data_IF_306238357127
#
_entry.id   IF_306238357127
#
_cell.length_a   1.000
_cell.length_b   1.000
_cell.length_c   1.000
_cell.angle_alpha   90.00
_cell.angle_beta   90.00
_cell.angle_gamma   90.00
#
_symmetry.space_group_name_H-M   'P 1'
#
loop_
_entity.id
_entity.type
_entity.pdbx_description
1 polymer ?
#
# COMPACT_ATOMS: atom_id res chain seq x y z
N UNK A 1 24.48 -3.92 6.08
CA UNK A 1 23.87 -3.86 4.64
C UNK A 1 23.03 -2.23 4.80
N UNK A 2 23.17 -1.20 3.93
CA UNK A 2 22.34 0.15 4.25
C UNK A 2 20.86 -0.52 3.33
N UNK A 3 19.74 -0.23 3.88
CA UNK A 3 18.58 -0.92 3.45
C UNK A 3 17.33 0.27 3.23
N UNK A 4 16.49 0.46 2.24
CA UNK A 4 15.44 1.04 2.08
C UNK A 4 14.26 0.53 2.13
N UNK A 5 13.77 1.04 3.14
CA UNK A 5 12.13 -0.05 3.11
C UNK A 5 10.90 1.04 2.09
N UNK A 6 10.19 0.18 1.89
CA UNK A 6 8.94 0.44 1.00
C UNK A 6 7.99 -0.10 1.59
N UNK A 7 6.72 0.49 2.02
CA UNK A 7 5.43 0.35 2.94
C UNK A 7 4.40 0.96 1.89
N UNK A 8 3.35 -0.44 1.24
CA UNK A 8 2.32 -0.26 1.01
C UNK A 8 1.22 0.09 2.34
N UNK A 9 0.76 1.40 2.49
CA UNK A 9 -0.15 1.58 3.55
C UNK A 9 -1.89 0.96 3.05
N UNK A 10 -2.24 1.08 2.09
CA UNK A 10 -3.46 1.03 1.60
C UNK A 10 -2.99 -1.25 1.95
N UNK A 11 -2.47 -1.53 1.44
CA UNK A 11 -1.97 -2.91 1.36
C UNK A 11 -2.03 -3.81 2.97
N UNK A 12 -0.94 -2.76 3.49
CA UNK A 12 -0.50 -3.16 5.19
C UNK A 12 -2.32 -2.73 5.82
N UNK A 13 -2.85 -1.67 5.75
CA UNK A 13 -4.16 -1.42 6.82
C UNK A 13 -5.48 -2.23 6.15
N UNK A 14 -5.84 -2.77 4.67
CA UNK A 14 -6.80 -3.61 4.61
C UNK A 14 -6.19 -5.07 4.63
N UNK A 15 -5.26 -5.70 4.32
CA UNK A 15 -4.60 -6.91 5.04
C UNK A 15 -4.47 -7.18 6.39
N UNK A 16 -4.01 -6.25 7.09
CA UNK A 16 -3.36 -6.76 8.69
C UNK A 16 -4.38 -5.76 9.70
N UNK A 17 -4.84 -4.44 9.40
CA UNK A 17 -4.64 -3.69 10.66
C UNK A 17 -6.35 -3.20 10.45
N UNK A 18 -7.18 -3.57 9.60
CA UNK A 18 -8.43 -3.14 9.70
C UNK A 18 -9.27 -3.79 10.38
N UNK A 19 -8.78 -4.92 10.93
CA UNK A 19 -9.95 -5.75 11.78
C UNK A 19 -9.05 -5.90 13.53
N UNK A 20 -7.71 -4.96 13.61
CA UNK A 20 -7.65 -5.27 14.51
C UNK A 20 -7.09 -3.33 15.00
N UNK A 21 -8.02 -3.05 15.94
CA UNK A 21 -8.11 -2.23 16.73
C UNK A 21 -6.92 -1.50 17.41
N UNK A 22 -6.35 -2.90 18.20
CA UNK A 22 -5.34 -2.69 19.16
C UNK A 22 -4.11 -2.45 18.38
N UNK A 23 -3.57 -2.37 17.07
CA UNK A 23 -2.52 -1.80 16.16
C UNK A 23 -2.37 -1.00 15.24
N UNK A 24 -4.01 -0.31 15.36
CA UNK A 24 -4.09 0.97 14.51
C UNK A 24 -3.14 1.44 14.05
N UNK A 25 -2.39 2.24 15.07
CA UNK A 25 -1.62 3.15 15.46
C UNK A 25 -0.09 2.58 15.17
N UNK A 26 0.06 1.16 14.65
CA UNK A 26 1.51 1.05 14.33
C UNK A 26 2.24 1.65 13.90
N UNK A 27 3.61 1.65 14.66
CA UNK A 27 4.71 2.60 14.48
C UNK A 27 5.73 2.17 13.42
N UNK A 28 5.57 2.01 12.03
CA UNK A 28 6.31 1.83 11.07
C UNK A 28 7.88 1.29 11.14
N UNK A 29 8.31 2.42 11.51
CA UNK A 29 10.01 1.87 12.05
C UNK A 29 10.49 1.05 12.83
N UNK A 30 9.35 0.61 13.57
CA UNK A 30 9.55 -0.39 15.03
C UNK A 30 9.12 -1.80 13.65
N UNK A 31 8.40 -2.07 12.90
CA UNK A 31 7.93 -3.07 12.22
C UNK A 31 8.91 -2.98 11.72
N UNK A 32 9.49 -2.60 10.67
CA UNK A 32 10.54 -2.57 9.62
C UNK A 32 11.28 -3.09 10.01
N UNK A 33 12.21 -2.25 11.30
CA UNK A 33 13.41 -2.64 12.03
C UNK A 33 12.93 -4.68 12.77
N UNK A 34 11.61 -4.75 13.21
CA UNK A 34 11.51 -6.25 13.75
C UNK A 34 11.66 -7.51 12.15
N UNK A 35 11.42 -6.67 11.48
CA UNK A 35 11.53 -7.51 9.93
C UNK A 35 13.40 -7.88 9.51
N UNK A 36 13.90 -6.41 9.84
CA UNK A 36 15.02 -6.77 8.87
C UNK A 36 16.25 -7.35 9.81
N UNK A 37 17.23 -8.11 9.36
CA UNK A 37 18.28 -9.13 10.02
C UNK A 37 19.03 -7.90 11.13
N UNK A 38 19.95 -8.51 11.79
CA UNK A 38 21.22 -7.60 12.35
C UNK A 38 22.26 -6.93 11.71
N UNK A 39 22.56 -7.41 10.59
CA UNK A 39 23.23 -6.74 9.90
C UNK A 39 22.72 -6.00 8.70
N UNK A 40 21.74 -5.35 8.42
CA UNK A 40 20.88 -4.40 7.97
C UNK A 40 20.55 -2.83 8.83
N UNK A 41 20.96 -2.30 8.37
CA UNK A 41 20.59 -0.36 8.58
C UNK A 41 19.73 -0.01 8.16
N UNK A 42 18.47 0.51 8.39
CA UNK A 42 17.72 0.98 7.79
C UNK A 42 17.78 2.64 7.74
N UNK A 43 18.03 2.73 6.77
CA UNK A 43 18.12 4.12 6.01
C UNK A 43 17.04 4.89 5.98
N UNK A 44 16.33 5.00 5.57
CA UNK A 44 15.25 5.16 5.14
C UNK A 44 13.98 4.25 5.19
N UNK A 45 12.50 4.98 5.21
CA UNK A 45 11.20 4.83 5.07
C UNK A 45 10.81 5.45 4.03
N UNK A 46 9.71 4.94 3.06
CA UNK A 46 9.38 5.52 1.98
C UNK A 46 7.61 4.71 1.90
N UNK A 47 6.72 5.71 2.67
CA UNK A 47 5.63 5.24 2.78
C UNK A 47 4.26 5.81 1.92
N UNK A 48 3.81 4.82 1.41
CA UNK A 48 3.02 5.16 0.52
C UNK A 48 1.11 4.60 0.41
N UNK A 49 0.83 6.08 0.61
CA UNK A 49 -0.33 5.87 0.66
C UNK A 49 -1.49 7.02 0.12
N UNK A 50 -3.01 6.59 0.12
CA UNK A 50 -3.73 7.35 -0.48
C UNK A 50 -4.68 8.47 0.53
N UNK A 51 -5.05 9.69 1.01
CA UNK A 51 -5.73 10.28 1.90
C UNK A 51 -6.95 9.80 1.02
N UNK A 52 -7.93 9.30 2.18
CA UNK A 52 -9.32 9.16 2.07
C UNK A 52 -10.14 10.21 2.60
N UNK A 53 -10.90 10.99 0.78
CA UNK A 53 -11.74 11.67 0.96
C UNK A 53 -12.78 11.35 1.31
N UNK A 54 -13.79 10.53 1.06
CA UNK A 54 -15.46 10.38 1.36
C UNK A 54 -15.33 9.50 2.03
N UNK A 55 -16.04 8.74 3.01
CA UNK A 55 -16.78 7.55 3.39
C UNK A 55 -18.14 8.19 3.80
N UNK A 56 -19.02 7.89 3.20
CA UNK A 56 -20.29 8.13 3.67
C UNK A 56 -20.35 7.04 4.89
N UNK A 57 -19.73 6.70 5.83
CA UNK A 57 -20.90 5.75 6.75
C UNK A 57 -19.03 6.20 7.88
N UNK A 58 -17.41 6.65 7.99
CA UNK A 58 -16.68 6.77 8.43
C UNK A 58 -16.22 8.08 8.40
N UNK A 59 -16.58 9.10 8.82
CA UNK A 59 -16.36 10.50 8.96
C UNK A 59 -14.88 10.75 9.90
N UNK A 60 -14.99 9.44 11.13
CA UNK A 60 -13.53 9.42 12.02
C UNK A 60 -12.43 8.78 11.52
N UNK A 61 -12.82 8.16 10.23
CA UNK A 61 -11.72 7.65 9.55
C UNK A 61 -10.48 8.81 8.81
N UNK A 62 -11.12 9.69 8.44
CA UNK A 62 -10.44 10.96 7.48
C UNK A 62 -9.62 11.56 8.79
N UNK A 63 -10.06 11.56 9.73
CA UNK A 63 -9.78 12.48 10.74
C UNK A 63 -8.35 11.48 11.59
N UNK A 64 -8.58 10.30 11.99
CA UNK A 64 -7.61 9.00 12.11
C UNK A 64 -6.55 8.95 11.16
N UNK A 65 -6.76 8.94 9.85
CA UNK A 65 -5.75 8.99 9.13
C UNK A 65 -4.61 10.28 9.26
N UNK A 66 -5.52 11.39 8.84
CA UNK A 66 -4.80 12.84 8.89
C UNK A 66 -3.76 12.96 10.39
N UNK A 67 -4.56 12.32 11.88
CA UNK A 67 -4.30 12.39 12.69
C UNK A 67 -2.50 11.46 12.56
N UNK A 68 -2.95 10.35 12.04
CA UNK A 68 -1.77 9.50 11.75
C UNK A 68 -0.62 9.69 11.04
N UNK A 69 -0.96 10.20 9.87
CA UNK A 69 -0.04 10.77 8.87
C UNK A 69 0.88 12.14 9.41
N UNK A 70 0.14 12.88 10.24
CA UNK A 70 0.48 14.31 10.92
C UNK A 70 1.77 13.66 11.75
N UNK A 71 1.62 12.45 12.65
CA UNK A 71 2.27 11.64 13.42
C UNK A 71 3.51 11.15 12.99
N UNK A 72 2.99 10.39 11.51
CA UNK A 72 4.72 9.88 10.16
C UNK A 72 5.53 10.93 10.36
N UNK A 73 4.73 11.77 10.09
CA UNK A 73 5.29 13.06 8.65
C UNK A 73 6.86 13.89 10.19
N UNK A 74 6.50 13.15 11.69
CA UNK A 74 8.01 14.08 12.21
C UNK A 74 8.66 12.93 12.52
N UNK A 75 8.83 11.59 12.21
CA UNK A 75 9.94 10.55 12.20
C UNK A 75 10.91 11.03 10.95
N UNK A 76 12.20 11.11 11.50
CA UNK A 76 13.25 11.33 11.01
C UNK A 76 13.61 10.01 9.68
N UNK A 77 13.56 10.24 8.38
CA UNK A 77 14.02 9.32 7.88
C UNK A 77 12.88 8.49 7.06
N UNK A 78 11.25 9.16 7.52
CA UNK A 78 10.70 8.62 7.05
C UNK A 78 10.00 9.81 5.64
N UNK A 79 9.87 9.11 4.94
CA UNK A 79 9.06 9.89 3.55
C UNK A 79 7.91 9.13 3.15
N UNK A 80 6.61 10.41 3.23
CA UNK A 80 4.96 9.95 2.79
C UNK A 80 5.20 10.35 1.58
N UNK A 81 4.57 9.54 0.65
CA UNK A 81 4.35 9.44 -0.81
C UNK A 81 2.89 9.36 -1.28
N UNK A 82 2.05 10.29 -1.45
CA UNK A 82 0.88 10.21 -1.84
C UNK A 82 0.44 10.08 -3.30
N UNK A 83 -0.39 8.86 -3.19
CA UNK A 83 -1.26 8.53 -4.79
C UNK A 83 -2.88 9.56 -4.08
N UNK A 84 -3.57 8.90 -4.65
CA UNK A 84 -4.94 9.90 -5.08
C UNK A 84 -6.09 8.19 -5.09
N UNK A 85 -6.86 8.84 -4.27
CA UNK A 85 -8.48 7.93 -4.94
C UNK A 85 -9.40 8.55 -6.11
N UNK A 86 -9.47 7.77 -6.91
CA UNK A 86 -10.55 8.02 -8.08
C UNK A 86 -12.29 8.16 -7.68
N UNK A 87 -12.79 8.16 -8.33
CA UNK A 87 -14.58 8.51 -7.73
C UNK A 87 -15.00 8.37 -9.09
N UNK A 88 -15.52 7.25 -9.22
CA UNK A 88 -15.86 7.31 -10.89
C UNK A 88 -17.56 5.73 -10.27
N UNK A 89 -18.64 6.58 -11.10
CA UNK A 89 -19.52 5.73 -11.25
C UNK A 89 -19.47 4.36 -12.49
N UNK A 90 -19.75 3.72 -11.94
CA UNK A 90 -19.49 2.34 -12.59
C UNK A 90 -21.31 1.36 -12.55
N UNK A 91 -21.48 0.82 -13.75
CA UNK A 91 -22.37 -0.32 -13.77
C UNK A 91 -21.82 -1.76 -13.72
N UNK A 92 -22.07 -2.17 -12.55
CA UNK A 92 -21.67 -3.73 -12.33
C UNK A 92 -22.87 -5.15 -12.65
N UNK A 93 -22.31 -5.91 -12.87
CA UNK A 93 -23.06 -7.42 -12.43
C UNK A 93 -23.32 -7.49 -10.78
N UNK A 94 -24.76 -7.34 -10.60
CA UNK A 94 -25.26 -7.80 -9.19
C UNK A 94 -24.37 -9.12 -9.13
N UNK A 95 -23.49 -9.48 -8.03
CA UNK A 95 -23.22 -11.01 -7.44
C UNK A 95 -24.30 -11.32 -6.85
N UNK A 96 -24.27 -12.65 -7.35
CA UNK A 96 -25.57 -13.49 -6.14
C UNK A 96 -27.14 -13.64 -6.88
N UNK A 97 -27.27 -12.54 -7.57
CA UNK A 97 -29.02 -11.89 -7.98
C UNK A 97 -29.52 -12.96 -8.93
N UNK A 98 -30.28 -13.90 -8.58
CA UNK A 98 -31.02 -14.69 -9.13
C UNK A 98 -32.23 -13.81 -9.28
N UNK A 99 -32.83 -13.50 -11.13
CA UNK A 99 -34.27 -12.83 -11.36
C UNK A 99 -35.34 -13.55 -10.68
N UNK A 100 -36.30 -13.23 -9.75
CA UNK A 100 -36.69 -13.76 -9.08
C UNK A 100 -37.95 -14.03 -9.87
N UNK A 101 -38.31 -14.01 -10.99
CA UNK A 101 -39.16 -14.12 -12.22
C UNK A 101 -38.52 -14.62 -13.50
N UNK A 102 -37.89 -14.92 -13.55
CA UNK A 102 -37.00 -15.76 -15.07
C UNK A 102 -36.23 -16.48 -14.59
N UNK A 103 -35.79 -16.77 -13.20
CA UNK A 103 -34.33 -17.53 -12.55
C UNK A 103 -33.08 -17.47 -13.26
N UNK A 104 -32.72 -16.46 -14.24
CA UNK A 104 -32.11 -16.54 -15.03
C UNK A 104 -31.23 -16.32 -14.06
N UNK A 105 -29.48 -16.00 -14.43
CA UNK A 105 -28.21 -15.92 -13.85
C UNK A 105 -28.04 -14.70 -13.70
N UNK A 106 -28.35 -14.06 -14.34
CA UNK A 106 -28.17 -12.31 -14.53
C UNK A 106 -29.03 -11.44 -14.28
N UNK A 107 -29.19 -11.16 -13.04
CA UNK A 107 -30.02 -10.55 -12.23
C UNK A 107 -29.77 -8.58 -12.63
N UNK A 108 -28.99 -8.24 -13.36
CA UNK A 108 -28.98 -7.59 -14.13
C UNK A 108 -27.82 -6.48 -13.43
N UNK A 109 -27.93 -4.60 -14.18
CA UNK A 109 -26.43 -4.56 -13.41
C UNK A 109 -26.88 -3.27 -12.53
N UNK A 110 -26.12 -3.12 -11.54
CA UNK A 110 -26.39 -2.22 -10.23
C UNK A 110 -24.98 -1.00 -10.58
N UNK A 111 -25.33 0.24 -10.29
CA UNK A 111 -24.96 1.44 -10.64
C UNK A 111 -24.38 1.89 -9.02
N UNK A 112 -22.49 1.26 -8.97
CA UNK A 112 -22.15 1.75 -7.91
C UNK A 112 -21.26 2.90 -7.91
N UNK A 113 -20.85 3.36 -6.88
CA UNK A 113 -19.75 4.25 -6.66
C UNK A 113 -18.58 3.85 -6.62
N UNK A 114 -17.30 3.89 -7.25
CA UNK A 114 -15.95 2.52 -7.31
C UNK A 114 -14.98 3.36 -6.97
N UNK A 115 -14.64 3.60 -5.56
CA UNK A 115 -12.96 4.19 -5.05
C UNK A 115 -11.86 3.22 -5.17
N UNK A 116 -10.84 3.78 -6.31
CA UNK A 116 -10.07 3.31 -6.87
C UNK A 116 -8.95 4.13 -6.43
N UNK A 117 -7.67 3.41 -5.55
CA UNK A 117 -6.61 4.02 -5.84
C UNK A 117 -6.07 4.01 -6.55
N UNK A 118 -5.07 5.30 -6.89
CA UNK A 118 -4.14 5.14 -8.37
C UNK A 118 -2.59 5.95 -8.23
N UNK A 119 -1.76 5.80 -8.65
CA UNK A 119 -0.52 5.80 -8.31
C UNK A 119 0.33 5.38 -7.36
N UNK A 120 0.25 4.69 -6.42
CA UNK A 120 0.58 3.86 -4.83
C UNK A 120 1.23 3.04 -5.92
N UNK A 121 1.10 2.00 -6.31
CA UNK A 121 1.76 0.84 -6.78
C UNK A 121 2.98 1.20 -7.91
N UNK A 122 2.90 2.16 -9.03
CA UNK A 122 3.40 2.37 -9.98
C UNK A 122 4.68 3.34 -9.10
N UNK A 123 4.28 4.21 -8.50
CA UNK A 123 5.25 5.04 -7.42
C UNK A 123 6.00 4.21 -6.58
N UNK A 124 5.90 3.13 -6.27
CA UNK A 124 6.33 1.90 -5.37
C UNK A 124 7.14 1.38 -6.11
N UNK A 125 6.88 0.72 -7.42
CA UNK A 125 7.54 0.58 -8.40
C UNK A 125 8.72 1.37 -9.29
N UNK A 126 8.44 2.22 -9.34
CA UNK A 126 9.45 3.43 -10.06
C UNK A 126 10.44 3.59 -9.11
N UNK A 127 10.09 4.61 -7.29
CA UNK A 127 11.24 4.59 -6.76
C UNK A 127 12.00 3.43 -6.38
N UNK A 128 11.62 2.06 -5.98
CA UNK A 128 12.29 1.04 -5.99
C UNK A 128 13.38 0.86 -7.22
N UNK A 129 13.55 0.60 -8.16
CA UNK A 129 13.87 0.73 -9.31
C UNK A 129 14.81 1.88 -9.57
N UNK A 130 14.49 3.19 -9.38
CA UNK A 130 15.32 4.37 -9.36
C UNK A 130 16.12 4.20 -8.22
N UNK A 131 15.68 4.03 -7.24
CA UNK A 131 16.75 4.19 -6.18
C UNK A 131 18.15 2.80 -6.28
N UNK A 132 17.37 1.78 -6.85
CA UNK A 132 18.80 1.00 -6.85
C UNK A 132 19.36 1.02 -8.17
N UNK A 133 19.12 1.79 -9.22
CA UNK A 133 19.68 1.91 -10.27
C UNK A 133 20.71 3.52 -10.01
N UNK A 134 20.54 4.42 -8.35
CA UNK A 134 21.23 5.35 -8.51
C UNK A 134 21.84 4.87 -7.23
N UNK A 135 21.94 3.36 -6.88
CA UNK A 135 22.71 2.91 -6.44
C UNK A 135 22.90 3.45 -4.31
N UNK A 136 21.34 3.80 -4.29
CA UNK A 136 21.03 4.71 -3.32
C UNK A 136 21.20 3.53 -1.82
N UNK A 137 20.89 2.26 -1.71
CA UNK A 137 21.29 1.43 -0.74
C UNK A 137 21.67 0.02 -1.46
N UNK A 138 22.12 -0.84 -0.91
CA UNK A 138 22.45 -2.03 -1.00
C UNK A 138 21.41 -3.26 -0.84
N UNK A 139 19.91 -2.73 0.08
CA UNK A 139 18.90 -3.91 0.44
C UNK A 139 17.83 -2.81 0.21
N UNK A 140 16.75 -3.67 -0.52
CA UNK A 140 15.20 -3.06 -0.87
C UNK A 140 14.59 -3.96 -0.11
N UNK A 141 13.50 -3.14 0.63
CA UNK A 141 12.30 -3.92 1.70
C UNK A 141 10.72 -3.67 1.73
N UNK A 142 10.37 -4.51 0.74
CA UNK A 142 9.01 -4.37 0.51
C UNK A 142 8.01 -4.73 1.12
N UNK A 143 7.21 -4.19 1.98
CA UNK A 143 5.78 -4.33 2.79
C UNK A 143 4.58 -4.39 2.02
N UNK A 144 4.39 -5.52 1.26
CA UNK A 144 2.47 -5.61 0.35
C UNK A 144 2.60 -6.83 0.74
N UNK A 145 1.47 -7.01 -0.05
CA UNK A 145 0.52 -8.52 -0.34
C UNK A 145 0.52 -8.49 -1.58
N UNK A 146 0.70 -7.60 -2.64
CA UNK A 146 0.26 -7.70 -3.93
C UNK A 146 1.31 -8.09 -5.11
N UNK A 147 1.37 -9.26 -5.50
CA UNK A 147 2.17 -9.92 -6.66
C UNK A 147 2.65 -9.07 -7.77
N UNK A 148 2.05 -7.84 -8.00
CA UNK A 148 2.69 -6.87 -9.15
C UNK A 148 3.95 -6.58 -8.65
N UNK A 149 4.38 -6.47 -7.46
CA UNK A 149 5.86 -5.84 -7.54
C UNK A 149 6.94 -7.31 -7.23
N UNK A 150 6.50 -8.86 -8.08
CA UNK A 150 7.73 -9.34 -8.26
C UNK A 150 8.48 -9.25 -9.73
N UNK A 151 7.38 -8.44 -10.36
CA UNK A 151 8.56 -8.09 -11.30
C UNK A 151 9.94 -7.15 -11.08
N UNK A 152 9.04 -5.78 -10.59
CA UNK A 152 10.01 -5.06 -10.17
C UNK A 152 11.50 -5.28 -9.39
N UNK A 153 11.06 -6.38 -7.85
CA UNK A 153 11.95 -7.14 -7.72
C UNK A 153 12.63 -7.95 -8.12
N UNK A 154 12.44 -8.42 -8.64
CA UNK A 154 13.39 -9.50 -9.86
C UNK A 154 14.13 -8.66 -10.65
N UNK A 155 13.97 -7.73 -11.09
CA UNK A 155 14.87 -6.88 -12.34
C UNK A 155 15.93 -6.06 -10.80
N UNK A 156 15.71 -5.65 -9.85
CA UNK A 156 16.23 -5.11 -8.43
C UNK A 156 17.55 -6.51 -8.46
N UNK A 157 17.08 -7.14 -8.29
CA UNK A 157 17.83 -8.88 -8.24
C UNK A 157 19.06 -8.71 -9.19
N UNK A 158 18.50 -8.91 -10.55
CA UNK A 158 18.71 -9.65 -11.32
C UNK A 158 20.04 -8.49 -12.41
N UNK A 159 19.52 -7.43 -12.45
CA UNK A 159 20.05 -6.74 -13.50
C UNK A 159 20.64 -5.47 -12.47
N UNK A 160 20.17 -5.21 -10.92
CA UNK A 160 21.58 -4.44 -10.32
C UNK A 160 22.11 -5.26 -9.40
N UNK A 161 22.09 -6.38 -8.87
CA UNK A 161 22.70 -7.06 -8.20
C UNK A 161 22.88 -6.64 -6.74
N UNK A 162 21.24 -5.50 -6.12
CA UNK A 162 21.28 -5.48 -5.23
C UNK A 162 20.14 -6.71 -4.59
N UNK A 163 19.92 -6.99 -3.20
CA UNK A 163 19.11 -7.79 -2.63
C UNK A 163 17.78 -7.02 -2.26
N UNK A 164 16.76 -7.64 -2.70
CA UNK A 164 15.06 -7.01 -2.69
C UNK A 164 14.55 -8.21 -1.75
N UNK A 165 13.59 -7.95 -0.22
CA UNK A 165 12.70 -8.93 0.61
C UNK A 165 11.42 -8.15 0.21
N UNK A 166 10.47 -9.03 -0.16
CA UNK A 166 9.15 -9.03 0.13
C UNK A 166 8.90 -9.62 1.43
N UNK A 167 7.90 -8.62 2.25
CA UNK A 167 7.04 -9.49 3.19
C UNK A 167 5.64 -8.79 3.34
#
# INVERSE_FOLDING_TARGET
MKTIAYIDAGNLYYGLLKERQDVKWLDPVALVRSLLREDHVLAKIKFYTARVRTYPHDAAAIERQRVYLRALATIEGLEIIEGYYNRNKAWMPAAGARCRTCDEADAGRVRIVKLEEKRTDVNIATDMLFDAFSDAADSFALLSGDSDFIAPLDLIRQKFGKQAAWA
#
